data_IF_059243661269
#
_entry.id   IF_059243661269
#
_cell.length_a   1.000
_cell.length_b   1.000
_cell.length_c   1.000
_cell.angle_alpha   90.00
_cell.angle_beta   90.00
_cell.angle_gamma   90.00
#
_symmetry.space_group_name_H-M   'P 1'
#
loop_
_entity.id
_entity.type
_entity.pdbx_description
1 polymer ?
#
# COMPACT_ATOMS: atom_id res chain seq x y z
N UNK A 1 9.24 -47.92 33.30
CA UNK A 1 8.84 -47.02 32.09
C UNK A 1 10.53 -46.72 31.79
N UNK A 2 9.99 -47.13 29.96
CA UNK A 2 10.85 -46.97 29.27
C UNK A 2 11.56 -45.28 29.42
N UNK A 3 13.33 -45.07 29.28
CA UNK A 3 13.12 -44.04 28.53
C UNK A 3 12.68 -43.36 27.32
N UNK A 4 12.26 -42.13 27.73
CA UNK A 4 11.64 -41.60 25.91
C UNK A 4 12.64 -40.86 25.58
N UNK A 5 13.15 -41.34 24.07
CA UNK A 5 14.12 -40.72 23.21
C UNK A 5 14.16 -38.97 23.28
N UNK A 6 14.67 -38.32 23.40
CA UNK A 6 14.39 -36.80 23.03
C UNK A 6 13.59 -36.34 21.86
N UNK A 7 13.17 -35.86 21.47
CA UNK A 7 12.01 -35.14 20.13
C UNK A 7 13.18 -33.95 19.82
N UNK A 8 13.56 -34.44 18.32
CA UNK A 8 14.40 -33.26 17.81
C UNK A 8 13.60 -32.29 18.13
N UNK A 9 14.19 -30.50 18.54
CA UNK A 9 13.06 -29.54 18.67
C UNK A 9 13.85 -28.61 17.80
N UNK A 10 14.07 -29.04 16.37
CA UNK A 10 14.64 -28.59 15.51
C UNK A 10 13.77 -28.70 14.27
N UNK A 11 12.94 -27.66 13.25
CA UNK A 11 12.78 -28.21 12.00
C UNK A 11 14.04 -27.46 11.40
N UNK A 12 14.37 -27.37 10.01
CA UNK A 12 15.14 -27.04 9.41
C UNK A 12 14.51 -26.75 7.86
N UNK A 13 13.72 -25.20 8.18
CA UNK A 13 13.41 -25.06 6.95
C UNK A 13 14.85 -24.94 5.60
N UNK A 14 14.50 -25.14 4.64
CA UNK A 14 14.80 -24.92 3.52
C UNK A 14 14.28 -24.43 2.03
N UNK A 15 14.59 -23.25 1.33
CA UNK A 15 13.69 -22.69 -0.07
C UNK A 15 14.60 -21.71 -0.87
N UNK A 16 15.60 -22.96 -2.14
CA UNK A 16 15.76 -21.96 -2.77
C UNK A 16 15.14 -21.93 -3.59
N UNK A 17 14.01 -20.94 -3.96
CA UNK A 17 13.62 -19.94 -5.17
C UNK A 17 13.90 -18.64 -5.28
N UNK A 18 14.95 -18.87 -6.22
CA UNK A 18 15.34 -17.57 -7.10
C UNK A 18 14.43 -17.46 -7.79
N UNK A 19 13.31 -16.00 -6.93
CA UNK A 19 12.14 -15.72 -8.13
C UNK A 19 12.39 -14.15 -8.34
N UNK A 20 11.91 -13.49 -9.35
CA UNK A 20 12.09 -12.08 -9.63
C UNK A 20 10.88 -12.11 -10.14
N UNK A 21 10.20 -10.76 -9.40
CA UNK A 21 8.83 -10.38 -10.37
C UNK A 21 9.37 -9.10 -10.41
N UNK A 22 8.57 -8.20 -11.10
CA UNK A 22 8.78 -6.87 -11.79
C UNK A 22 7.62 -6.58 -11.16
N UNK A 23 7.08 -5.46 -10.34
CA UNK A 23 6.19 -4.58 -10.05
C UNK A 23 6.03 -3.06 -10.59
N UNK A 24 4.60 -2.75 -11.25
CA UNK A 24 4.85 -1.30 -11.80
C UNK A 24 4.70 -0.76 -10.82
N UNK A 25 5.95 0.39 -11.39
CA UNK A 25 5.13 1.80 -11.07
C UNK A 25 4.02 2.60 -11.31
N UNK A 26 3.42 3.33 -10.07
CA UNK A 26 2.06 4.27 -10.46
C UNK A 26 2.34 5.27 -11.16
N UNK A 27 1.46 5.84 -12.06
CA UNK A 27 1.56 7.00 -12.72
C UNK A 27 1.97 8.51 -11.82
N UNK A 28 2.07 9.36 -12.68
CA UNK A 28 2.31 10.92 -11.28
C UNK A 28 0.82 11.16 -11.30
N UNK A 29 0.79 11.19 -9.88
CA UNK A 29 -0.73 11.50 -9.30
C UNK A 29 -0.70 12.47 -9.01
N UNK A 30 -2.10 13.48 -9.05
CA UNK A 30 -2.16 14.57 -8.83
C UNK A 30 -2.84 14.58 -7.20
N UNK A 31 -1.96 15.40 -6.11
CA UNK A 31 -1.94 15.14 -4.87
C UNK A 31 -3.65 15.44 -4.09
N UNK A 32 -4.33 15.09 -3.86
CA UNK A 32 -5.77 15.08 -2.81
C UNK A 32 -5.01 16.59 -2.20
N UNK A 33 -6.01 16.93 -1.62
CA UNK A 33 -6.07 18.22 -0.57
C UNK A 33 -5.62 17.41 0.62
N UNK A 34 -6.12 16.11 0.89
CA UNK A 34 -6.56 15.63 2.10
C UNK A 34 -4.87 14.73 2.31
N UNK A 35 -5.04 14.16 1.02
CA UNK A 35 -3.17 13.58 1.33
C UNK A 35 -1.66 14.51 1.52
N UNK A 36 -1.98 15.91 0.81
CA UNK A 36 -0.80 17.08 1.21
C UNK A 36 -0.97 17.17 2.75
N UNK A 37 -2.31 17.07 3.57
CA UNK A 37 -2.07 17.61 4.33
C UNK A 37 -1.92 16.18 5.63
N UNK A 38 -2.04 15.08 4.94
CA UNK A 38 -1.51 13.69 5.98
C UNK A 38 0.00 13.58 5.58
N UNK A 39 0.18 13.98 4.80
CA UNK A 39 2.00 14.39 4.12
C UNK A 39 2.66 14.80 5.35
N UNK A 40 1.80 16.14 5.43
CA UNK A 40 2.26 17.58 5.77
C UNK A 40 2.88 16.70 7.41
N UNK A 41 1.58 16.60 8.23
CA UNK A 41 1.52 15.55 9.30
C UNK A 41 2.11 14.83 9.66
N UNK A 42 2.31 13.66 8.66
CA UNK A 42 3.34 12.39 9.30
C UNK A 42 4.92 12.94 9.22
N UNK A 43 5.23 14.11 7.85
CA UNK A 43 6.73 14.64 8.61
C UNK A 43 6.97 15.37 9.59
N UNK A 44 5.70 16.46 9.68
CA UNK A 44 5.92 16.57 11.67
C UNK A 44 5.99 15.89 12.32
N UNK A 45 5.46 14.73 12.40
CA UNK A 45 5.06 13.17 13.42
C UNK A 45 6.48 12.70 13.53
N UNK A 46 6.91 12.48 12.42
CA UNK A 46 8.21 11.71 12.18
C UNK A 46 9.46 12.35 12.71
N UNK A 47 9.84 14.18 12.56
CA UNK A 47 10.79 15.09 13.44
C UNK A 47 10.41 14.83 14.56
N UNK A 48 9.36 14.39 15.32
CA UNK A 48 9.09 14.55 17.07
C UNK A 48 9.78 13.11 17.11
N UNK A 49 10.58 12.25 16.81
CA UNK A 49 10.88 10.98 17.24
C UNK A 49 12.45 10.96 17.29
N UNK A 50 12.76 12.58 17.40
CA UNK A 50 14.61 12.66 17.77
C UNK A 50 15.54 11.37 16.90
N UNK A 51 15.46 11.29 15.67
CA UNK A 51 16.02 9.84 14.96
C UNK A 51 16.01 8.72 15.57
N UNK A 52 15.01 8.42 15.93
CA UNK A 52 14.84 7.01 16.54
C UNK A 52 13.52 6.40 15.83
N UNK A 53 13.30 6.53 14.57
CA UNK A 53 11.85 6.08 13.82
C UNK A 53 12.59 4.57 13.76
N UNK A 54 11.84 3.44 13.39
CA UNK A 54 11.96 2.44 13.58
C UNK A 54 12.33 1.52 12.06
N UNK A 55 12.19 2.17 11.47
CA UNK A 55 12.13 2.23 9.64
C UNK A 55 13.69 2.62 9.37
N UNK A 56 13.75 3.94 9.87
CA UNK A 56 15.28 4.45 9.53
C UNK A 56 15.58 5.56 10.90
N UNK A 57 17.01 5.42 11.10
CA UNK A 57 17.33 6.85 11.36
C UNK A 57 17.06 7.82 11.17
N UNK A 58 16.63 9.23 11.18
CA UNK A 58 16.41 10.77 10.81
C UNK A 58 18.24 10.60 10.20
N UNK A 59 18.43 11.49 8.86
CA UNK A 59 19.68 11.50 8.86
C UNK A 59 20.10 12.95 9.01
N UNK A 60 21.08 12.17 10.02
CA UNK A 60 22.04 13.85 10.48
C UNK A 60 22.87 14.15 9.47
N UNK A 61 23.36 15.95 9.11
CA UNK A 61 22.05 17.16 9.82
C UNK A 61 21.14 17.32 9.46
N UNK A 62 20.17 17.37 10.14
CA UNK A 62 18.39 17.73 9.66
C UNK A 62 18.66 18.60 8.79
N UNK A 63 17.31 18.08 7.86
CA UNK A 63 16.98 18.21 6.21
C UNK A 63 17.24 19.82 6.13
N UNK A 64 17.97 20.80 5.31
CA UNK A 64 17.27 22.70 5.43
C UNK A 64 16.00 22.49 4.88
N UNK A 65 15.22 23.42 5.05
CA UNK A 65 14.09 23.51 4.71
C UNK A 65 14.02 23.49 2.67
N UNK A 66 13.18 22.62 2.38
CA UNK A 66 12.70 22.41 0.34
C UNK A 66 12.54 21.05 0.65
N UNK A 67 11.92 20.89 -0.59
CA UNK A 67 11.45 19.24 -1.51
C UNK A 67 12.56 18.15 -0.70
N UNK A 68 12.40 17.93 0.68
CA UNK A 68 13.10 16.35 1.09
C UNK A 68 13.65 16.50 1.20
N UNK A 69 15.46 16.70 2.24
CA UNK A 69 16.79 16.59 2.57
C UNK A 69 16.18 15.65 3.55
N UNK A 70 15.58 14.64 3.94
CA UNK A 70 15.20 13.53 4.53
C UNK A 70 14.27 12.56 4.16
N UNK A 71 15.18 11.37 3.92
CA UNK A 71 14.67 10.53 2.78
C UNK A 71 13.29 9.42 2.73
N UNK A 72 12.13 9.95 3.91
CA UNK A 72 11.12 9.24 4.05
C UNK A 72 10.12 10.03 2.79
N UNK A 73 9.86 8.66 1.85
CA UNK A 73 8.64 8.57 1.01
C UNK A 73 7.21 8.24 1.87
N UNK A 74 6.19 9.30 2.10
CA UNK A 74 5.01 8.81 2.51
C UNK A 74 3.96 7.15 1.34
N UNK A 75 4.36 5.84 2.70
CA UNK A 75 3.77 5.08 1.74
C UNK A 75 2.34 4.56 2.21
N UNK A 76 1.22 4.46 1.28
CA UNK A 76 0.31 3.90 1.51
C UNK A 76 -0.08 2.39 2.01
N UNK A 77 -0.11 2.32 3.60
CA UNK A 77 -0.23 0.95 3.90
C UNK A 77 -0.87 0.53 5.15
N UNK A 78 -1.39 1.02 5.68
CA UNK A 78 -2.23 1.45 6.95
C UNK A 78 -1.68 1.50 8.62
N UNK A 79 -0.56 2.96 8.16
CA UNK A 79 -0.01 3.49 8.93
C UNK A 79 -0.94 4.69 9.84
N UNK A 80 -1.00 3.92 11.42
CA UNK A 80 -1.96 5.00 12.58
C UNK A 80 -1.00 5.43 12.92
N UNK A 81 -1.36 6.96 13.09
CA UNK A 81 -0.33 7.77 14.51
C UNK A 81 -1.27 7.72 15.84
N UNK A 82 -0.51 7.51 17.22
CA UNK A 82 -1.04 7.94 18.00
C UNK A 82 -0.11 8.04 19.08
N UNK A 83 -0.71 8.91 20.06
CA UNK A 83 -0.07 10.10 20.59
C UNK A 83 -0.34 9.34 22.04
N UNK A 84 1.12 9.51 22.81
CA UNK A 84 0.54 9.25 24.77
C UNK A 84 1.50 9.90 25.20
N UNK A 85 1.74 9.87 27.00
CA UNK A 85 2.23 11.07 27.26
C UNK A 85 3.94 11.11 26.87
N UNK A 86 4.74 10.06 26.11
CA UNK A 86 6.19 9.65 25.53
C UNK A 86 6.12 9.87 24.38
N UNK A 87 5.37 10.23 23.48
CA UNK A 87 5.55 11.00 22.21
C UNK A 87 4.33 10.37 21.72
N UNK A 88 4.87 10.13 20.26
CA UNK A 88 4.03 9.76 19.12
C UNK A 88 4.15 8.22 18.51
N UNK A 89 3.43 7.48 18.13
CA UNK A 89 4.02 6.37 17.97
C UNK A 89 3.22 5.80 16.93
N UNK A 90 3.21 5.46 15.63
CA UNK A 90 2.59 4.60 14.34
C UNK A 90 2.43 3.06 14.88
N UNK A 91 1.20 2.95 14.25
CA UNK A 91 0.81 1.81 14.58
C UNK A 91 0.63 1.30 13.31
N UNK A 92 0.88 -0.11 12.60
CA UNK A 92 0.53 -0.60 11.27
C UNK A 92 -0.98 -1.56 11.88
N UNK A 93 -1.57 -1.07 10.94
CA UNK A 93 -2.63 -2.14 11.44
C UNK A 93 -3.06 -3.20 10.69
N UNK A 94 -3.81 -4.14 10.69
CA UNK A 94 -3.22 -5.60 9.81
C UNK A 94 -3.64 -5.29 8.50
N UNK A 95 -4.33 -4.39 7.94
CA UNK A 95 -4.85 -4.30 6.49
C UNK A 95 -4.59 -2.62 6.48
N UNK A 96 -3.72 -2.21 5.66
CA UNK A 96 -3.79 -1.38 4.57
C UNK A 96 -4.41 -1.01 3.31
N UNK A 97 -4.60 0.05 2.54
CA UNK A 97 -5.31 0.28 1.17
C UNK A 97 -3.98 0.79 0.85
N UNK A 98 -3.63 0.10 -0.30
CA UNK A 98 -3.22 1.03 -1.18
C UNK A 98 -3.40 1.81 -2.22
N UNK A 99 -2.49 2.83 -2.67
CA UNK A 99 -3.39 3.55 -3.61
C UNK A 99 -4.23 3.25 -4.78
N UNK A 100 -3.48 2.23 -5.26
CA UNK A 100 -4.55 1.67 -6.40
C UNK A 100 -4.72 0.35 -6.27
N UNK A 101 -4.97 0.29 -5.24
CA UNK A 101 -6.26 -0.75 -4.74
C UNK A 101 -7.63 -0.14 -4.36
N UNK A 102 -7.68 0.75 -4.14
CA UNK A 102 -8.97 1.60 -3.50
C UNK A 102 -9.97 1.77 -4.55
N UNK A 103 -9.69 1.56 -6.15
CA UNK A 103 -10.59 1.82 -7.06
C UNK A 103 -11.19 -0.09 -7.09
N UNK A 104 -11.08 -0.94 -6.58
CA UNK A 104 -11.48 -2.26 -6.27
C UNK A 104 -12.09 -2.74 -4.75
N UNK A 105 -11.97 -1.28 -4.06
CA UNK A 105 -12.28 -1.71 -2.43
C UNK A 105 -13.83 -1.86 -2.16
N UNK A 106 -13.85 -2.09 -1.27
CA UNK A 106 -15.30 -2.53 -0.84
C UNK A 106 -15.51 -1.67 0.34
N UNK A 107 -16.67 -0.41 -0.36
CA UNK A 107 -17.02 0.55 0.97
C UNK A 107 -17.04 0.45 2.59
N UNK A 108 -17.85 -1.17 2.58
CA UNK A 108 -18.78 -1.74 3.63
C UNK A 108 -17.49 -2.41 4.62
N UNK A 109 -15.98 -3.45 3.75
CA UNK A 109 -14.95 -3.39 4.46
C UNK A 109 -14.26 -2.70 4.70
N UNK A 110 -13.74 -1.48 3.95
CA UNK A 110 -13.00 -0.08 4.42
C UNK A 110 -13.26 0.56 5.80
N UNK A 111 -15.29 0.61 5.70
CA UNK A 111 -15.91 0.82 7.17
C UNK A 111 -15.14 -0.15 8.23
N UNK A 112 -15.03 -1.01 8.46
CA UNK A 112 -14.05 -1.99 9.38
C UNK A 112 -12.94 -1.82 9.64
N UNK A 113 -12.09 -1.59 8.66
CA UNK A 113 -10.63 -0.93 8.88
C UNK A 113 -10.58 0.29 9.61
N UNK A 114 -11.56 1.65 8.97
CA UNK A 114 -11.70 2.85 9.81
C UNK A 114 -12.04 2.18 11.26
N UNK A 115 -12.86 1.39 11.63
CA UNK A 115 -13.69 0.90 13.17
C UNK A 115 -12.83 0.66 13.55
N UNK A 116 -11.79 0.01 13.41
CA UNK A 116 -10.36 -0.22 13.89
C UNK A 116 -9.69 1.02 14.16
N UNK A 117 -9.39 1.31 12.58
CA UNK A 117 -8.40 2.46 13.18
C UNK A 117 -8.69 3.67 14.36
N UNK A 118 -10.56 3.91 14.35
CA UNK A 118 -11.13 4.70 15.57
C UNK A 118 -10.94 3.87 17.00
N UNK A 119 -11.27 2.61 16.98
CA UNK A 119 -10.61 1.79 18.35
C UNK A 119 -9.37 2.45 18.86
N UNK A 120 -8.39 1.77 17.94
CA UNK A 120 -7.38 2.32 18.20
C UNK A 120 -6.66 3.82 18.69
N UNK A 121 -7.09 4.62 17.89
CA UNK A 121 -7.27 6.14 17.86
C UNK A 121 -7.79 6.56 19.29
N UNK A 122 -9.03 6.00 19.96
CA UNK A 122 -10.37 6.04 20.95
C UNK A 122 -9.20 5.63 22.31
N UNK A 123 -8.44 4.71 22.27
CA UNK A 123 -7.29 4.57 23.18
C UNK A 123 -6.61 5.40 23.32
N UNK A 124 -6.23 6.39 23.27
CA UNK A 124 -5.11 7.15 23.07
C UNK A 124 -5.49 9.01 22.60
N UNK A 125 -6.10 9.10 23.48
CA UNK A 125 -7.08 10.28 24.16
C UNK A 125 -6.35 11.63 23.68
N UNK A 126 -4.86 11.90 23.48
CA UNK A 126 -4.05 13.03 23.22
C UNK A 126 -4.03 12.81 21.58
N UNK A 127 -4.36 11.96 20.74
CA UNK A 127 -3.93 12.14 19.79
C UNK A 127 -4.74 12.41 18.30
N UNK A 128 -6.33 12.87 19.00
CA UNK A 128 -6.88 13.86 18.35
C UNK A 128 -6.76 15.34 18.30
N UNK A 129 -6.72 15.41 19.75
CA UNK A 129 -5.84 17.26 20.55
C UNK A 129 -4.12 17.62 19.41
N UNK A 130 -3.26 16.15 19.36
CA UNK A 130 -1.92 16.30 19.11
C UNK A 130 -1.92 16.81 17.63
N UNK A 131 -3.11 16.23 16.84
CA UNK A 131 -3.07 16.24 15.36
C UNK A 131 -3.73 17.69 15.38
N UNK A 132 -4.84 18.14 15.94
CA UNK A 132 -5.16 19.36 15.66
C UNK A 132 -4.32 20.86 16.15
N UNK A 133 -3.44 20.64 16.97
CA UNK A 133 -2.61 21.11 17.45
C UNK A 133 -1.31 21.51 16.73
N UNK A 134 -1.08 20.53 15.47
CA UNK A 134 -0.32 20.73 14.08
C UNK A 134 -1.39 21.16 12.75
N UNK A 135 -2.31 21.09 13.30
CA UNK A 135 -2.97 22.00 12.44
C UNK A 135 -3.69 20.67 11.41
N UNK A 136 -4.11 19.65 11.73
CA UNK A 136 -4.89 18.34 11.39
C UNK A 136 -6.00 18.19 11.55
N UNK A 137 -7.54 19.30 11.46
CA UNK A 137 -8.53 19.08 12.05
C UNK A 137 -9.75 18.23 12.11
N UNK A 138 -9.18 17.61 10.65
CA UNK A 138 -10.50 16.43 10.03
C UNK A 138 -10.36 15.16 10.53
N UNK A 139 -9.42 14.96 11.32
CA UNK A 139 -9.08 13.70 12.24
C UNK A 139 -10.48 12.80 12.95
N UNK A 140 -11.10 13.76 13.51
CA UNK A 140 -12.48 13.47 13.92
C UNK A 140 -13.36 13.00 13.15
N UNK A 141 -13.39 13.86 12.12
CA UNK A 141 -14.82 13.80 10.85
C UNK A 141 -14.48 12.19 10.39
N UNK A 142 -13.39 11.98 9.80
CA UNK A 142 -12.93 11.02 9.20
C UNK A 142 -12.79 9.32 9.68
N UNK A 143 -12.66 9.59 10.98
CA UNK A 143 -12.92 8.72 12.02
C UNK A 143 -14.07 8.40 12.42
N UNK A 144 -15.05 9.46 12.09
CA UNK A 144 -17.06 9.79 12.71
C UNK A 144 -17.64 9.44 12.13
N UNK A 145 -17.53 9.41 10.46
CA UNK A 145 -18.32 9.39 8.46
C UNK A 145 -17.85 7.85 8.77
N UNK A 146 -18.74 7.20 8.33
CA UNK A 146 -19.09 5.62 7.53
C UNK A 146 -18.92 6.12 6.35
N UNK A 147 -18.35 4.82 5.76
CA UNK A 147 -17.80 4.61 4.43
C UNK A 147 -19.26 3.90 3.74
N UNK A 148 -19.20 4.64 2.66
CA UNK A 148 -20.28 3.90 2.05
C UNK A 148 -20.28 3.84 0.29
N UNK A 149 -19.37 4.93 0.10
CA UNK A 149 -19.16 5.38 -1.44
C UNK A 149 -17.68 5.28 -1.49
N UNK A 150 -17.27 4.95 -3.16
CA UNK A 150 -16.12 5.07 -3.51
C UNK A 150 -15.00 6.39 -3.52
N UNK A 151 -15.76 7.73 -3.42
CA UNK A 151 -15.21 8.94 -2.80
C UNK A 151 -14.66 8.57 -1.73
N UNK A 152 -15.58 8.18 -0.46
CA UNK A 152 -15.43 8.13 0.83
C UNK A 152 -13.90 6.93 1.09
N UNK A 153 -13.72 6.24 0.29
CA UNK A 153 -12.94 4.79 0.30
C UNK A 153 -11.48 5.66 -0.69
N UNK A 154 -11.56 6.63 -1.30
CA UNK A 154 -10.37 7.41 -2.12
C UNK A 154 -9.79 8.33 -0.78
N UNK A 155 -10.97 9.09 -0.02
CA UNK A 155 -10.53 10.11 1.33
C UNK A 155 -9.78 9.30 2.28
N UNK A 156 -10.22 7.84 2.14
CA UNK A 156 -9.61 7.60 3.69
C UNK A 156 -8.40 6.89 3.62
N UNK A 157 -8.22 6.49 1.82
CA UNK A 157 -7.17 5.96 1.62
C UNK A 157 -5.61 7.09 1.49
N UNK A 158 -6.19 8.14 1.26
CA UNK A 158 -5.22 9.69 1.34
C UNK A 158 -5.40 10.07 2.64
N UNK A 159 -5.81 8.85 4.01
CA UNK A 159 -6.11 9.90 4.98
C UNK A 159 -4.76 9.59 6.11
N UNK A 160 -4.23 9.96 7.18
CA UNK A 160 -3.34 10.26 8.15
C UNK A 160 -3.65 8.80 9.19
N UNK A 161 -4.67 7.84 8.47
CA UNK A 161 -5.15 6.67 9.24
C UNK A 161 -4.98 5.58 8.47
N UNK A 162 -4.49 5.54 7.17
CA UNK A 162 -3.74 4.78 5.57
C UNK A 162 -2.82 5.05 5.43
N UNK A 163 -2.92 6.21 4.74
CA UNK A 163 -1.43 6.63 4.61
C UNK A 163 -0.69 6.82 5.40
N UNK A 164 0.58 7.62 4.96
CA UNK A 164 1.42 8.22 6.52
C UNK A 164 2.22 7.04 6.85
N UNK A 165 2.58 6.28 6.62
CA UNK A 165 3.82 5.02 6.68
C UNK A 165 5.15 5.68 6.37
N UNK A 166 5.88 6.24 6.92
CA UNK A 166 7.22 6.66 6.65
C UNK A 166 8.16 5.63 6.17
N UNK A 167 8.58 5.66 4.76
CA UNK A 167 9.30 4.85 4.35
C UNK A 167 10.63 5.42 4.00
N UNK A 168 12.11 4.76 3.95
CA UNK A 168 13.28 5.24 2.92
C UNK A 168 13.03 5.12 1.86
N UNK A 169 13.42 6.13 0.82
CA UNK A 169 13.39 5.37 -0.37
C UNK A 169 13.23 4.38 -1.04
N UNK A 170 14.51 3.68 -0.83
CA UNK A 170 15.08 2.30 -1.17
C UNK A 170 13.87 0.92 -0.74
N UNK A 171 13.13 0.98 0.61
CA UNK A 171 12.27 0.35 0.77
C UNK A 171 10.86 0.77 0.34
N UNK A 172 10.78 1.52 0.16
CA UNK A 172 9.65 2.20 -0.70
C UNK A 172 9.23 1.93 -2.55
N UNK A 173 10.56 2.00 -2.93
CA UNK A 173 10.74 2.13 -4.49
C UNK A 173 11.33 0.46 -4.32
N UNK A 174 10.48 -1.01 -4.61
CA UNK A 174 10.91 -2.14 -4.63
C UNK A 174 11.71 -2.93 -5.74
N UNK A 175 13.23 -2.71 -5.80
CA UNK A 175 14.02 -2.92 -7.15
C UNK A 175 15.11 -3.68 -5.96
N UNK A 176 14.70 -4.88 -6.21
CA UNK A 176 15.51 -6.27 -6.17
C UNK A 176 16.65 -6.03 -7.28
N UNK A 177 17.83 -6.39 -6.79
CA UNK A 177 18.25 -7.11 -5.75
C UNK A 177 18.97 -6.18 -4.61
N UNK A 178 19.12 -4.80 -4.37
CA UNK A 178 19.50 -3.91 -3.10
C UNK A 178 18.68 -3.50 -1.94
N UNK A 179 17.19 -3.75 -1.46
CA UNK A 179 16.08 -4.08 -0.79
C UNK A 179 15.55 -5.35 -0.68
N UNK A 180 15.03 -5.98 0.46
CA UNK A 180 14.14 -7.04 0.70
C UNK A 180 12.56 -5.70 0.55
N UNK A 181 12.00 -5.83 -0.38
CA UNK A 181 10.53 -5.31 -0.31
C UNK A 181 9.43 -6.20 0.28
N UNK A 182 8.78 -6.14 1.36
CA UNK A 182 8.12 -6.84 2.36
C UNK A 182 7.34 -8.16 1.55
N UNK A 183 7.90 -9.21 1.85
CA UNK A 183 8.13 -10.40 0.89
C UNK A 183 6.65 -11.10 -0.02
N UNK A 184 6.77 -11.81 -1.29
CA UNK A 184 6.01 -12.86 -1.61
C UNK A 184 4.84 -13.03 -2.38
N UNK A 185 3.96 -11.76 -1.80
CA UNK A 185 3.26 -10.74 -3.04
C UNK A 185 3.13 -9.37 -1.59
N UNK A 186 3.71 -8.86 -1.98
CA UNK A 186 4.12 -7.39 -0.87
C UNK A 186 2.61 -6.88 -0.72
N UNK A 187 2.68 -7.61 0.62
CA UNK A 187 1.71 -6.29 1.77
C UNK A 187 1.81 -4.89 1.24
N UNK A 188 1.29 -4.38 0.40
CA UNK A 188 -0.35 -4.85 0.34
C UNK A 188 -0.69 -5.34 -0.78
N UNK A 189 -0.15 -5.85 -1.70
CA UNK A 189 -1.10 -6.66 -2.59
C UNK A 189 -1.90 -7.88 -2.07
N UNK A 190 -1.61 -8.52 -1.35
CA UNK A 190 -2.55 -9.99 -0.74
C UNK A 190 -3.47 -8.95 -0.22
N UNK A 191 -3.19 -7.97 0.35
CA UNK A 191 -3.98 -7.25 1.65
C UNK A 191 -5.54 -6.58 1.02
N UNK A 192 -5.02 -6.83 -0.23
CA UNK A 192 -6.00 -6.57 -1.62
C UNK A 192 -7.28 -7.36 -1.23
N UNK A 193 -7.14 -8.93 -1.29
CA UNK A 193 -7.83 -9.55 -1.04
C UNK A 193 -9.12 -10.15 -0.14
N UNK A 194 -8.07 -9.58 0.87
CA UNK A 194 -9.15 -8.87 2.43
C UNK A 194 -10.36 -8.02 2.07
N UNK A 195 -10.26 -6.97 1.07
CA UNK A 195 -11.01 -5.44 1.24
C UNK A 195 -11.52 -5.17 -0.27
N UNK A 196 -10.85 -6.36 -1.42
CA UNK A 196 -11.54 -5.83 -2.80
C UNK A 196 -12.99 -6.44 -2.68
N UNK A 197 -13.77 -5.69 -3.65
CA UNK A 197 -15.44 -6.47 -3.75
C UNK A 197 -15.25 -8.00 -4.33
N UNK A 198 -16.24 -8.42 -3.71
CA UNK A 198 -16.18 -9.99 -4.00
C UNK A 198 -16.63 -10.16 -5.78
N UNK A 199 -17.32 -9.00 -6.54
CA UNK A 199 -17.07 -9.43 -8.00
C UNK A 199 -16.14 -9.26 -8.74
N UNK A 200 -14.78 -8.68 -8.16
CA UNK A 200 -13.70 -8.38 -9.32
C UNK A 200 -12.60 -9.40 -8.46
N UNK A 201 -12.27 -9.92 -9.86
CA UNK A 201 -10.90 -10.85 -9.29
C UNK A 201 -9.30 -10.42 -9.50
N UNK A 202 -8.88 -10.07 -8.20
CA UNK A 202 -7.61 -9.66 -8.36
C UNK A 202 -6.62 -10.65 -8.98
N UNK A 203 -6.41 -11.66 -8.07
CA UNK A 203 -5.46 -13.14 -9.52
C UNK A 203 -6.60 -13.79 -10.44
N UNK A 204 -5.76 -13.08 -11.10
CA UNK A 204 -6.05 -13.76 -12.46
C UNK A 204 -4.91 -14.86 -12.83
N UNK A 205 -5.23 -15.47 -14.19
CA UNK A 205 -4.23 -16.69 -15.09
C UNK A 205 -4.47 -15.80 -16.43
N UNK A 206 -3.17 -15.94 -16.86
CA UNK A 206 -2.78 -15.61 -18.78
C UNK A 206 -3.14 -17.42 -19.38
N UNK A 207 -2.80 -17.19 -20.36
CA UNK A 207 -3.34 -17.77 -21.15
C UNK A 207 -2.63 -19.58 -20.93
N UNK A 208 -1.26 -19.48 -20.27
CA UNK A 208 -0.45 -20.50 -19.52
C UNK A 208 -1.10 -21.00 -18.12
N UNK A 209 -2.12 -20.51 -17.92
CA UNK A 209 -2.55 -20.79 -16.90
C UNK A 209 -1.45 -20.00 -15.35
N UNK A 210 -0.60 -19.31 -16.09
CA UNK A 210 0.40 -18.46 -15.47
C UNK A 210 -0.40 -17.51 -14.51
N UNK A 211 -0.25 -17.02 -13.32
CA UNK A 211 -0.76 -15.96 -11.77
C UNK A 211 -0.29 -14.98 -12.82
N UNK A 212 -1.43 -13.93 -12.84
CA UNK A 212 -1.05 -12.43 -12.70
C UNK A 212 -1.89 -11.68 -11.67
N UNK A 213 -1.46 -10.07 -11.24
CA UNK A 213 -2.14 -10.08 -10.65
C UNK A 213 -2.71 -8.53 -10.64
N UNK A 214 -4.24 -8.11 -11.14
CA UNK A 214 -4.31 -6.96 -11.60
C UNK A 214 -5.46 -6.28 -10.65
N UNK A 215 -5.44 -4.41 -10.94
CA UNK A 215 -6.13 -3.88 -10.14
C UNK A 215 -7.15 -2.64 -11.29
N UNK A 216 -8.09 -2.41 -10.92
CA UNK A 216 -8.95 -1.16 -12.51
C UNK A 216 -8.03 0.14 -12.10
N UNK A 217 -8.60 0.64 -13.10
CA UNK A 217 -8.04 1.96 -13.21
C UNK A 217 -9.27 2.90 -12.89
N UNK A 218 -10.25 2.63 -12.50
CA UNK A 218 -11.80 3.62 -12.37
C UNK A 218 -12.77 2.83 -11.00
N UNK A 219 -13.33 3.36 -10.58
CA UNK A 219 -14.25 3.07 -9.52
C UNK A 219 -15.50 1.70 -10.32
N UNK A 220 -15.97 0.60 -9.51
CA UNK A 220 -16.71 -0.10 -10.23
C UNK A 220 -18.36 0.67 -10.62
N UNK A 221 -18.62 0.77 -11.70
CA UNK A 221 -20.08 1.55 -12.66
C UNK A 221 -19.49 3.09 -13.25
N UNK A 222 -18.05 2.54 -13.59
CA UNK A 222 -17.77 3.71 -14.36
C UNK A 222 -17.43 3.77 -15.53
N UNK A 223 -17.77 2.38 -16.08
CA UNK A 223 -17.79 1.95 -17.83
C UNK A 223 -16.30 1.59 -17.88
N UNK A 224 -15.43 2.02 -17.33
CA UNK A 224 -13.67 1.86 -17.67
C UNK A 224 -13.53 0.32 -17.20
N UNK A 225 -13.39 -0.45 -18.06
CA UNK A 225 -12.84 -2.13 -18.52
C UNK A 225 -11.43 -2.55 -17.89
N UNK A 226 -10.46 -0.91 -18.19
CA UNK A 226 -9.16 -1.53 -18.37
C UNK A 226 -8.51 -1.42 -16.87
N UNK A 227 -7.60 -2.81 -16.83
CA UNK A 227 -6.78 -3.43 -15.76
C UNK A 227 -5.31 -2.72 -15.65
N UNK A 228 -4.58 -2.47 -14.37
CA UNK A 228 -3.27 -2.25 -14.69
C UNK A 228 -2.67 -3.44 -13.70
N UNK A 229 -1.53 -4.23 -14.22
CA UNK A 229 -1.04 -5.50 -14.23
C UNK A 229 0.06 -5.15 -12.82
N UNK A 230 -0.42 -5.15 -11.82
CA UNK A 230 0.84 -5.36 -10.44
C UNK A 230 2.12 -5.76 -10.79
N UNK A 231 1.53 -7.06 -10.90
CA UNK A 231 2.66 -8.57 -10.53
C UNK A 231 2.56 -9.42 -11.71
N UNK A 232 3.06 -10.31 -12.18
CA UNK A 232 2.62 -11.58 -12.99
C UNK A 232 4.03 -12.32 -12.50
N UNK A 233 3.57 -13.96 -13.02
CA UNK A 233 4.40 -14.76 -13.06
C UNK A 233 5.79 -14.45 -13.65
N UNK A 234 6.68 -15.24 -14.16
CA UNK A 234 8.49 -14.52 -14.77
C UNK A 234 8.01 -15.08 -15.88
N UNK A 235 7.49 -16.10 -16.11
CA UNK A 235 6.80 -16.98 -17.51
C UNK A 235 6.08 -16.13 -18.19
N UNK A 236 5.21 -15.74 -17.27
CA UNK A 236 4.40 -15.11 -18.70
C UNK A 236 4.41 -13.68 -19.04
N UNK A 237 3.50 -13.74 -20.44
CA UNK A 237 3.66 -12.57 -21.30
C UNK A 237 3.77 -11.39 -20.93
N UNK A 238 2.78 -11.49 -19.98
CA UNK A 238 2.35 -10.17 -19.07
C UNK A 238 3.61 -9.40 -18.05
N UNK A 239 4.68 -10.74 -17.94
CA UNK A 239 5.73 -9.68 -16.78
C UNK A 239 6.53 -9.28 -17.78
N UNK A 240 6.57 -8.97 -19.36
CA UNK A 240 7.58 -8.29 -19.71
C UNK A 240 6.67 -6.88 -20.33
N UNK A 241 5.58 -6.87 -19.94
CA UNK A 241 4.68 -5.73 -19.67
C UNK A 241 4.99 -4.56 -18.25
N UNK A 242 5.69 -5.36 -17.17
CA UNK A 242 6.08 -4.82 -15.94
C UNK A 242 7.78 -4.56 -16.21
N UNK A 243 8.03 -3.26 -16.76
CA UNK A 243 9.51 -3.58 -17.13
C UNK A 243 10.30 -2.90 -15.70
N UNK A 244 11.61 -3.57 -15.44
CA UNK A 244 12.31 -3.16 -14.83
C UNK A 244 12.95 -1.25 -14.46
N UNK A 245 13.33 -0.86 -13.36
CA UNK A 245 13.92 0.57 -13.37
C UNK A 245 15.12 0.57 -14.68
N UNK A 246 15.27 -0.69 -14.76
CA UNK A 246 16.74 -0.35 -15.16
C UNK A 246 16.41 0.10 -16.77
N UNK A 247 15.71 -0.50 -16.96
CA UNK A 247 14.98 -0.80 -18.30
C UNK A 247 14.48 0.89 -18.65
N UNK A 248 13.76 1.43 -17.97
CA UNK A 248 13.24 2.49 -17.85
C UNK A 248 14.17 3.88 -17.69
N UNK A 249 15.42 3.46 -17.14
CA UNK A 249 16.56 4.55 -16.92
C UNK A 249 16.99 4.73 -18.55
N UNK A 250 16.79 3.98 -19.25
CA UNK A 250 17.56 3.98 -20.16
C UNK A 250 17.17 4.26 -21.39
N UNK A 251 15.27 4.65 -21.01
CA UNK A 251 14.36 4.81 -22.36
C UNK A 251 14.13 6.33 -22.31
N UNK A 252 14.43 7.00 -21.75
CA UNK A 252 14.20 9.00 -21.15
C UNK A 252 13.06 9.38 -21.40
N UNK A 253 12.21 9.03 -20.60
CA UNK A 253 10.31 9.28 -20.38
C UNK A 253 9.46 9.35 -21.13
N UNK A 254 8.56 8.13 -21.51
CA UNK A 254 7.40 8.09 -21.90
C UNK A 254 6.80 7.59 -20.75
N UNK A 255 5.30 7.89 -20.55
CA UNK A 255 4.55 7.71 -19.64
C UNK A 255 4.22 6.06 -20.13
N UNK A 256 4.36 4.91 -18.87
CA UNK A 256 4.77 3.38 -18.91
C UNK A 256 3.31 3.33 -19.32
N UNK A 257 2.12 2.94 -20.18
CA UNK A 257 1.26 2.72 -20.60
C UNK A 257 1.12 1.21 -20.53
N UNK A 258 2.12 0.47 -20.66
CA UNK A 258 2.42 -1.24 -21.31
C UNK A 258 1.91 -1.79 -19.92
N UNK A 259 1.78 -1.56 -18.57
CA UNK A 259 0.79 -2.43 -17.65
C UNK A 259 -0.58 -2.09 -17.60
N UNK A 260 -0.86 -1.19 -18.50
CA UNK A 260 -2.18 -0.97 -18.36
C UNK A 260 -3.06 -1.68 -19.64
N UNK A 261 -3.73 -2.76 -19.62
CA UNK A 261 -4.60 -3.89 -20.33
C UNK A 261 -5.83 -2.60 -20.67
N UNK A 262 -6.31 -3.05 -22.15
CA UNK A 262 -7.22 -2.95 -22.42
C UNK A 262 -8.75 -3.75 -22.03
N UNK A 263 -9.91 -3.03 -22.22
CA UNK A 263 -11.04 -4.25 -21.40
C UNK A 263 -11.14 -4.96 -22.32
N UNK A 264 -10.85 -5.34 -23.64
CA UNK A 264 -10.50 -6.90 -24.13
C UNK A 264 -9.24 -7.93 -24.21
N UNK A 265 -8.45 -7.02 -23.42
CA UNK A 265 -7.63 -8.11 -23.18
C UNK A 265 -8.51 -9.24 -22.00
N UNK A 266 -7.41 -10.52 -22.23
CA UNK A 266 -7.71 -12.17 -21.57
C UNK A 266 -8.39 -11.16 -19.95
N UNK A 267 -7.12 -11.09 -19.65
CA UNK A 267 -7.23 -10.85 -17.97
C UNK A 267 -7.84 -9.75 -17.55
N UNK A 268 -8.40 -8.42 -18.65
CA UNK A 268 -9.09 -7.74 -17.91
C UNK A 268 -10.48 -8.38 -18.35
N UNK A 269 -10.79 -9.27 -18.84
CA UNK A 269 -12.34 -9.83 -18.83
C UNK A 269 -12.25 -11.11 -17.53
N UNK A 270 -11.58 -11.76 -17.42
CA UNK A 270 -11.36 -12.25 -16.40
C UNK A 270 -11.82 -11.56 -14.94
N UNK A 271 -10.91 -10.52 -15.09
CA UNK A 271 -11.20 -9.87 -13.76
C UNK A 271 -12.40 -9.09 -13.57
N UNK A 272 -13.22 -8.87 -14.52
CA UNK A 272 -14.52 -8.56 -14.35
C UNK A 272 -15.63 -9.22 -14.38
N UNK A 273 -15.04 -10.37 -14.89
CA UNK A 273 -16.05 -11.58 -15.56
C UNK A 273 -17.79 -11.60 -14.40
N UNK A 274 -17.36 -11.36 -13.57
CA UNK A 274 -18.80 -11.37 -12.78
C UNK A 274 -19.58 -9.75 -12.46
N UNK A 275 -18.56 -8.84 -12.99
CA UNK A 275 -19.31 -7.83 -13.20
C UNK A 275 -20.02 -7.09 -14.51
N UNK A 276 -19.82 -8.08 -15.54
CA UNK A 276 -21.02 -7.88 -16.68
C UNK A 276 -21.95 -8.52 -16.67
N UNK A 277 -22.83 -7.90 -16.51
CA UNK A 277 -24.46 -7.57 -16.63
C UNK A 277 -24.77 -7.96 -18.39
#
# INVERSE_FOLDING_TARGET
MPPMDPVPRDHTEHQDFPWTISVADHPPRTESAQYRASRKLMRTLVATTDGEWPFAPTPTPAPAPGPSPAGYEDHHGGGVWVKDPDGWLCVLLPLGIEWSAQFCAAPEKVDRIRRCAARVVGAFPDTLPGYAALGYDDGERLLGTPIRTAGQVAEWTDSIFNASVPLPRGPHSGVLPTAAGYHHYPKPIVDIDHFRRDDFELFVTDERGLPVVVVPLAPRGSGDGRVRVLAAHADSSYAQRLVSPVARALAQEREWDGAVLPPDDLLAREAFRRQQD
#
